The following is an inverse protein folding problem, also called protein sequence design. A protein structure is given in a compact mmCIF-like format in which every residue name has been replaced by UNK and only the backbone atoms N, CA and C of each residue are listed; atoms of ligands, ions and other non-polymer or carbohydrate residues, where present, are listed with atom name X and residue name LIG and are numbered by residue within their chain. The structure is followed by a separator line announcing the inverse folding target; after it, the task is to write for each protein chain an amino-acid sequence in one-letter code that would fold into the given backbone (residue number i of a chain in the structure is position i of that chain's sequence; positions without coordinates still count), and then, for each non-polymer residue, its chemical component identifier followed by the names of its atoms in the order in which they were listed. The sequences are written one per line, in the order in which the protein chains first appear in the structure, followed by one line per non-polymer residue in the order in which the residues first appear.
data_IF_007017306871
#
_entry.id   IF_007017306871
#
_cell.length_a   1.000
_cell.length_b   1.000
_cell.length_c   1.000
_cell.angle_alpha   90.00
_cell.angle_beta   90.00
_cell.angle_gamma   90.00
#
_symmetry.space_group_name_H-M   'P 1'
#
loop_
_entity.id
_entity.type
_entity.pdbx_description
1 polymer ?
#
# COMPACT_ATOMS: atom_id res chain seq x y z
N UNK A 1 -16.45 -4.47 10.25
CA UNK A 1 -14.86 -4.50 9.95
C UNK A 1 -14.08 -5.34 8.76
N UNK A 2 -13.53 -4.93 8.34
CA UNK A 2 -12.89 -5.73 7.13
C UNK A 2 -11.64 -5.56 6.47
N UNK A 3 -10.88 -6.69 7.38
CA UNK A 3 -9.66 -6.86 6.86
C UNK A 3 -9.64 -8.09 5.72
N UNK A 4 -8.68 -7.14 4.11
CA UNK A 4 -8.54 -7.40 3.26
C UNK A 4 -8.08 -7.60 2.22
N UNK A 5 -7.51 -8.00 1.07
CA UNK A 5 -5.73 -8.47 0.48
C UNK A 5 -6.25 -8.73 -0.45
N UNK A 6 -6.26 -7.66 -1.33
CA UNK A 6 -6.50 -7.70 -3.31
C UNK A 6 -5.06 -8.02 -4.13
N UNK A 7 -5.07 -9.78 -4.64
CA UNK A 7 -3.67 -9.39 -5.42
C UNK A 7 -3.81 -8.20 -6.63
N UNK A 8 -2.65 -8.04 -6.88
CA UNK A 8 -2.83 -6.58 -7.65
C UNK A 8 -1.78 -7.02 -8.75
N UNK A 9 -1.17 -7.82 -8.66
CA UNK A 9 0.19 -8.67 -9.50
C UNK A 9 0.87 -9.79 -9.35
N UNK A 10 1.09 -10.85 -9.93
CA UNK A 10 2.12 -11.91 -9.36
C UNK A 10 2.88 -11.97 -11.26
N UNK A 11 3.94 -11.99 -10.84
CA UNK A 11 5.24 -12.30 -12.19
C UNK A 11 6.25 -13.61 -10.68
N UNK A 12 6.88 -14.14 -12.25
CA UNK A 12 8.08 -14.78 -11.73
C UNK A 12 9.27 -14.44 -12.92
N UNK A 13 10.44 -14.26 -11.67
CA UNK A 13 12.01 -14.08 -13.32
C UNK A 13 12.48 -15.43 -13.49
N UNK A 14 12.87 -15.56 -14.57
CA UNK A 14 13.45 -16.58 -15.49
C UNK A 14 14.29 -17.31 -14.77
N UNK A 15 14.73 -16.80 -13.27
CA UNK A 15 15.73 -17.72 -12.00
C UNK A 15 14.37 -18.35 -10.84
N UNK A 16 13.19 -17.98 -11.35
CA UNK A 16 12.40 -18.75 -10.21
C UNK A 16 11.98 -17.83 -9.74
N UNK A 17 12.68 -16.62 -9.17
CA UNK A 17 12.20 -15.65 -8.48
C UNK A 17 10.63 -15.14 -8.12
N UNK A 18 10.15 -15.42 -7.46
CA UNK A 18 8.61 -14.45 -7.69
C UNK A 18 8.64 -13.25 -7.25
N UNK A 19 7.82 -12.09 -7.69
CA UNK A 19 7.62 -10.65 -7.28
C UNK A 19 6.08 -10.31 -7.70
N UNK A 20 5.45 -10.63 -6.33
CA UNK A 20 3.57 -10.06 -5.73
C UNK A 20 4.09 -8.78 -5.35
N UNK A 21 2.47 -8.49 -5.99
CA UNK A 21 2.12 -6.79 -5.38
C UNK A 21 0.51 -7.17 -4.90
N UNK A 22 0.75 -6.73 -3.67
CA UNK A 22 -0.97 -6.45 -2.84
C UNK A 22 -1.43 -5.27 -2.47
N UNK A 23 -2.63 -5.33 -2.28
CA UNK A 23 -3.17 -4.06 -2.12
C UNK A 23 -4.17 -4.71 -0.90
N UNK A 24 -3.31 -3.93 0.25
CA UNK A 24 -4.08 -5.11 1.56
C UNK A 24 -4.76 -3.67 2.81
N UNK A 25 -6.01 -3.76 3.02
CA UNK A 25 -6.91 -2.73 3.66
C UNK A 25 -6.80 -3.38 5.12
N UNK A 26 -6.82 -2.65 6.41
CA UNK A 26 -6.75 -3.18 7.77
C UNK A 26 -6.69 -1.69 8.39
N UNK A 27 -7.28 -2.18 9.71
CA UNK A 27 -7.64 -1.33 10.71
C UNK A 27 -5.89 -0.55 10.65
N UNK A 28 -6.29 0.77 11.09
CA UNK A 28 -5.23 1.61 11.05
C UNK A 28 -4.26 2.13 12.52
N UNK A 29 -5.10 1.41 13.75
CA UNK A 29 -4.64 1.30 15.33
C UNK A 29 -3.58 0.48 14.77
N UNK A 30 -3.47 -0.67 13.86
CA UNK A 30 -2.15 -1.75 14.04
C UNK A 30 -1.33 -1.09 13.58
N UNK A 31 -1.60 -0.85 12.16
CA UNK A 31 -0.73 0.39 11.54
C UNK A 31 0.39 1.34 12.30
N UNK A 32 -0.16 2.01 13.45
CA UNK A 32 0.59 3.04 14.24
C UNK A 32 0.97 2.03 15.49
N UNK A 33 0.59 1.02 15.77
CA UNK A 33 1.31 0.08 16.65
C UNK A 33 3.01 -0.86 16.43
N UNK A 34 2.69 -0.32 14.90
CA UNK A 34 4.14 -0.78 14.04
C UNK A 34 4.99 -0.01 14.18
N UNK A 35 4.48 1.45 13.91
CA UNK A 35 5.24 2.80 13.41
C UNK A 35 5.84 2.75 15.30
N UNK A 36 5.55 2.61 16.26
CA UNK A 36 6.19 2.52 17.67
C UNK A 36 7.51 2.54 18.04
N UNK A 37 8.40 1.54 16.86
CA UNK A 37 9.56 0.66 17.43
C UNK A 37 10.65 2.04 15.98
N UNK A 38 10.59 3.28 16.21
CA UNK A 38 11.00 3.87 15.04
C UNK A 38 11.74 4.57 15.82
N UNK A 39 13.42 4.44 16.46
CA UNK A 39 14.18 6.17 16.98
C UNK A 39 14.36 6.65 15.51
N UNK A 40 14.33 7.88 15.92
CA UNK A 40 14.62 8.94 15.14
C UNK A 40 16.27 9.13 14.72
N UNK A 41 16.67 8.66 13.49
CA UNK A 41 18.54 9.15 13.16
C UNK A 41 18.41 10.42 12.13
N UNK A 42 19.18 11.62 12.85
CA UNK A 42 19.43 12.76 12.86
C UNK A 42 21.18 12.32 12.52
N UNK A 43 22.30 11.81 11.41
CA UNK A 43 23.23 11.81 11.27
C UNK A 43 24.06 11.41 12.10
N UNK A 44 25.19 10.75 11.56
CA UNK A 44 25.50 10.37 10.67
C UNK A 44 26.80 9.17 10.78
N UNK A 45 27.26 8.48 11.79
CA UNK A 45 28.17 7.59 12.06
C UNK A 45 27.69 6.38 12.60
N UNK A 46 27.83 5.47 12.36
CA UNK A 46 27.51 3.99 12.35
C UNK A 46 26.66 3.62 13.74
N UNK A 47 25.41 3.41 13.54
CA UNK A 47 24.43 2.79 14.15
C UNK A 47 23.76 1.76 13.39
N UNK A 48 24.61 0.28 13.83
CA UNK A 48 23.80 -0.89 13.22
C UNK A 48 22.77 -1.17 14.30
N UNK A 49 21.32 -0.86 13.68
CA UNK A 49 19.98 -0.67 14.68
C UNK A 49 19.73 -2.38 14.57
N UNK A 50 19.83 -3.11 15.36
CA UNK A 50 18.81 -4.47 15.39
C UNK A 50 17.25 -4.41 15.35
N UNK A 51 17.00 -3.96 14.01
CA UNK A 51 15.36 -4.14 14.26
C UNK A 51 14.92 -4.58 14.24
N UNK A 52 14.42 -5.67 15.47
CA UNK A 52 13.17 -6.49 14.94
C UNK A 52 12.32 -6.37 14.06
N UNK A 53 11.60 -6.74 13.17
CA UNK A 53 11.02 -6.46 12.17
C UNK A 53 9.68 -6.87 12.53
N UNK A 54 8.76 -6.40 13.27
CA UNK A 54 7.97 -6.46 14.00
C UNK A 54 6.57 -6.68 13.32
N UNK A 55 6.90 -6.04 11.50
CA UNK A 55 5.49 -5.72 11.20
C UNK A 55 5.42 -5.11 9.63
N UNK A 56 4.44 -5.21 9.14
CA UNK A 56 4.24 -4.72 7.29
C UNK A 56 5.30 -3.58 7.16
N UNK A 57 5.27 -2.89 8.04
CA UNK A 57 5.46 -1.05 8.00
C UNK A 57 7.50 -1.37 8.19
N UNK A 58 8.08 -2.46 8.89
CA UNK A 58 9.23 -2.85 9.32
C UNK A 58 9.81 -3.89 8.54
N UNK A 59 9.28 -4.53 8.01
CA UNK A 59 9.72 -5.65 7.26
C UNK A 59 10.67 -5.25 5.99
N UNK A 60 12.24 -5.28 5.95
CA UNK A 60 12.96 -4.62 4.84
C UNK A 60 13.04 -4.97 3.18
N UNK A 61 12.21 -6.54 3.73
CA UNK A 61 11.87 -6.84 2.30
C UNK A 61 10.69 -6.58 1.85
N UNK A 62 9.68 -5.17 2.38
CA UNK A 62 8.96 -5.45 1.47
C UNK A 62 8.84 -3.75 1.30
N UNK A 63 8.56 -3.21 -0.09
CA UNK A 63 8.32 -2.33 -0.57
C UNK A 63 6.97 -1.78 -0.38
N UNK A 64 6.31 -0.37 0.43
CA UNK A 64 5.05 -0.29 0.59
C UNK A 64 4.79 1.05 0.02
N UNK A 65 3.51 1.67 0.12
CA UNK A 65 2.93 2.73 -0.24
C UNK A 65 1.61 2.93 0.62
N UNK A 66 1.49 3.48 1.40
CA UNK A 66 0.39 3.23 2.72
C UNK A 66 -1.06 5.11 2.28
N UNK A 67 -1.94 4.75 2.75
CA UNK A 67 -2.76 6.46 2.54
C UNK A 67 -2.34 6.91 3.55
N UNK A 68 -2.53 8.23 3.47
CA UNK A 68 -2.24 9.24 4.27
C UNK A 68 -3.62 9.61 4.67
N UNK A 69 -4.00 9.43 5.63
CA UNK A 69 -5.48 10.02 6.45
C UNK A 69 -5.26 11.80 6.12
N UNK A 70 -4.34 12.16 6.13
CA UNK A 70 -3.90 13.63 6.06
C UNK A 70 -4.41 14.43 4.57
N UNK A 71 -4.27 13.36 3.63
CA UNK A 71 -4.78 13.66 1.83
C UNK A 71 -6.27 13.48 1.69
N UNK A 72 -7.31 12.80 3.00
CA UNK A 72 -8.15 12.31 2.56
C UNK A 72 -9.01 13.62 2.99
N UNK A 73 -9.85 13.59 2.49
CA UNK A 73 -11.16 14.70 2.58
C UNK A 73 -11.75 14.20 4.28
N UNK A 74 -12.17 15.14 4.77
CA UNK A 74 -13.23 14.80 6.36
C UNK A 74 -14.24 13.84 5.88
N UNK A 75 -15.11 14.29 5.22
CA UNK A 75 -16.26 14.27 5.11
C UNK A 75 -16.42 12.51 4.53
N UNK A 76 -15.06 12.15 3.60
CA UNK A 76 -15.21 11.10 3.13
C UNK A 76 -14.32 10.32 3.74
N UNK A 77 -13.74 10.90 5.06
CA UNK A 77 -13.25 9.51 5.42
C UNK A 77 -13.81 9.31 6.73
N UNK A 78 -15.36 9.93 7.19
CA UNK A 78 -16.20 9.89 8.18
C UNK A 78 -17.15 8.72 7.53
N UNK A 79 -17.94 8.61 6.13
CA UNK A 79 -18.48 8.03 5.67
C UNK A 79 -18.01 6.71 5.19
N UNK A 80 -16.42 6.68 4.98
CA UNK A 80 -15.55 5.00 4.90
C UNK A 80 -15.70 4.67 6.18
N UNK A 81 -15.62 5.33 7.29
CA UNK A 81 -15.79 4.79 8.90
C UNK A 81 -17.60 4.28 9.28
N UNK A 82 -18.10 5.16 8.54
CA UNK A 82 -19.52 4.22 8.68
C UNK A 82 -19.61 3.19 7.94
N UNK A 83 -19.54 3.34 7.01
CA UNK A 83 -19.33 2.05 6.12
C UNK A 83 -18.56 1.23 6.80
N UNK A 84 -17.59 1.26 7.20
CA UNK A 84 -16.80 0.04 7.67
C UNK A 84 -16.06 0.25 8.86
N UNK A 85 -16.47 0.45 9.58
CA UNK A 85 -15.54 0.74 10.82
C UNK A 85 -14.59 -0.21 11.45
N UNK A 86 -13.13 0.23 11.62
CA UNK A 86 -12.29 -0.28 12.33
C UNK A 86 -12.49 -0.38 14.12
N UNK A 87 -12.27 -1.88 14.72
CA UNK A 87 -12.70 -2.12 15.63
C UNK A 87 -11.76 -3.50 16.27
N UNK A 88 -11.70 -4.12 17.17
CA UNK A 88 -10.30 -5.22 17.87
C UNK A 88 -11.69 -6.58 16.99
N UNK A 89 -10.86 -7.40 16.62
CA UNK A 89 -11.36 -8.68 16.53
C UNK A 89 -11.28 -9.74 17.84
N UNK A 90 -10.92 -9.39 18.57
CA UNK A 90 -10.41 -10.14 19.91
C UNK A 90 -10.46 -8.56 21.14
N UNK A 91 -10.92 -9.25 21.59
CA UNK A 91 -11.25 -8.19 23.00
C UNK A 91 -10.57 -8.78 24.40
N UNK A 92 -9.27 -8.55 24.19
CA UNK A 92 -8.59 -9.39 25.44
C UNK A 92 -9.02 -8.75 26.57
N UNK A 93 -8.61 -10.22 27.65
CA UNK A 93 -8.71 -9.63 29.40
C UNK A 93 -7.22 -8.96 29.46
N UNK A 94 -7.79 -8.11 30.54
CA UNK A 94 -6.62 -7.83 30.95
C UNK A 94 -5.41 -8.69 32.01
N UNK A 95 -4.33 -8.46 32.08
CA UNK A 95 -3.56 -10.06 32.98
C UNK A 95 -2.16 -9.33 32.43
N UNK A 96 -1.25 -10.17 33.68
CA UNK A 96 0.10 -9.65 33.38
C UNK A 96 0.61 -9.81 31.98
N UNK A 97 1.76 -9.09 31.53
CA UNK A 97 2.33 -9.16 30.62
C UNK A 97 2.06 -8.09 29.16
N UNK A 98 2.05 -9.13 27.82
CA UNK A 98 1.53 -7.97 26.57
C UNK A 98 0.26 -8.86 25.85
N UNK A 99 0.53 -10.15 26.24
CA UNK A 99 -0.47 -10.93 25.55
C UNK A 99 -1.98 -11.03 26.20
N UNK A 100 -2.77 -11.20 25.80
CA UNK A 100 -4.63 -11.44 26.17
C UNK A 100 -4.92 -12.32 25.39
N UNK A 101 -4.82 -13.46 25.73
CA UNK A 101 -5.54 -15.06 24.70
C UNK A 101 -7.13 -15.16 25.41
N UNK A 102 -7.04 -14.73 26.53
CA UNK A 102 -8.51 -14.70 26.79
C UNK A 102 -9.52 -13.39 26.79
N UNK A 103 -10.70 -14.32 25.81
CA UNK A 103 -11.50 -12.69 25.66
C UNK A 103 -12.62 -12.00 26.53
N UNK A 104 -12.70 -11.05 26.86
CA UNK A 104 -13.45 -10.32 27.77
C UNK A 104 -14.72 -9.87 27.00
N UNK A 105 -16.37 -10.01 27.53
CA UNK A 105 -17.30 -9.54 26.99
C UNK A 105 -18.36 -8.88 28.22
N UNK A 106 -17.68 -8.54 28.89
CA UNK A 106 -18.01 -7.82 30.53
C UNK A 106 -18.50 -6.70 29.79
N UNK A 107 -19.96 -6.34 30.36
CA UNK A 107 -20.95 -5.23 29.95
C UNK A 107 -19.93 -3.94 30.31
N UNK A 108 -19.87 -3.60 29.32
CA UNK A 108 -19.33 -1.90 29.72
C UNK A 108 -20.58 -0.73 29.72
N UNK A 109 -20.60 0.23 31.26
CA UNK A 109 -21.69 1.21 31.54
C UNK A 109 -21.27 2.39 30.72
N UNK A 110 -22.20 3.03 29.93
CA UNK A 110 -21.89 3.90 29.41
C UNK A 110 -21.65 5.57 30.19
N UNK A 111 -20.68 6.05 30.16
CA UNK A 111 -20.28 6.81 31.00
C UNK A 111 -20.96 8.37 31.06
N UNK A 112 -21.47 8.34 29.77
CA UNK A 112 -22.04 9.65 29.95
C UNK A 112 -23.74 9.89 29.25
N UNK A 113 -24.26 8.67 29.57
CA UNK A 113 -25.75 8.43 28.70
C UNK A 113 -26.88 9.47 29.59
N UNK A 114 -26.56 10.09 30.46
CA UNK A 114 -27.55 11.11 31.18
C UNK A 114 -27.12 12.72 30.76
N UNK A 115 -25.89 12.32 30.27
CA UNK A 115 -25.74 14.06 30.06
C UNK A 115 -25.06 14.43 29.17
N UNK A 116 -25.27 13.67 27.95
CA UNK A 116 -25.23 13.83 26.52
C UNK A 116 -25.53 13.43 25.89
N UNK A 117 -26.22 13.61 24.73
CA UNK A 117 -27.02 13.07 23.91
C UNK A 117 -26.58 12.51 22.98
N UNK A 118 -26.62 10.87 22.72
CA UNK A 118 -25.99 10.45 21.33
C UNK A 118 -26.55 11.16 20.06
N UNK A 119 -25.51 11.45 19.16
CA UNK A 119 -24.64 12.12 17.85
C UNK A 119 -26.12 11.57 17.13
N UNK A 120 -26.65 10.34 16.86
CA UNK A 120 -27.31 10.11 15.60
C UNK A 120 -28.23 9.33 16.30
N UNK A 121 -29.07 9.28 17.67
CA UNK A 121 -30.02 8.50 18.17
C UNK A 121 -31.16 9.60 18.55
N UNK A 122 -32.46 9.50 18.06
CA UNK A 122 -33.73 10.83 18.81
C UNK A 122 -34.04 9.81 20.31
N UNK A 123 -33.46 8.81 20.26
CA UNK A 123 -34.05 8.14 21.83
C UNK A 123 -31.96 8.21 23.06
N UNK A 124 -32.44 8.88 23.81
CA UNK A 124 -31.18 8.95 24.59
C UNK A 124 -31.16 7.13 25.17
N UNK A 125 -29.78 7.11 25.11
CA UNK A 125 -29.28 5.91 25.62
C UNK A 125 -29.49 5.81 27.27
N UNK A 126 -30.28 5.21 27.84
CA UNK A 126 -30.77 5.59 29.10
C UNK A 126 -29.54 5.80 30.53
N UNK A 127 -29.56 6.29 31.30
CA UNK A 127 -28.57 5.93 32.65
C UNK A 127 -28.38 4.31 32.82
N UNK A 128 -26.89 3.93 32.68
CA UNK A 128 -27.10 2.44 33.52
C UNK A 128 -27.42 1.73 31.89
N UNK A 129 -27.37 1.74 30.75
CA UNK A 129 -27.31 0.95 30.02
C UNK A 129 -25.76 0.53 29.35
N UNK A 130 -25.81 -1.11 29.67
CA UNK A 130 -25.09 -1.86 29.92
C UNK A 130 -24.95 -2.28 28.48
N UNK A 131 -23.98 -2.11 27.98
CA UNK A 131 -23.54 -1.94 26.61
C UNK A 131 -22.48 -2.81 26.12
N UNK A 132 -22.20 -3.70 24.60
CA UNK A 132 -21.49 -4.88 24.50
C UNK A 132 -19.89 -4.25 24.02
N UNK A 133 -18.45 -4.62 24.03
CA UNK A 133 -17.39 -3.93 24.01
C UNK A 133 -17.84 -3.75 22.74
N UNK A 134 -18.43 -4.00 21.74
CA UNK A 134 -18.63 -3.68 20.15
C UNK A 134 -19.46 -2.36 20.19
N UNK A 135 -20.57 -2.70 20.81
CA UNK A 135 -21.53 -1.11 21.23
C UNK A 135 -20.71 -0.08 21.60
N UNK A 136 -20.10 -0.23 22.99
CA UNK A 136 -19.66 0.89 23.20
C UNK A 136 -18.23 1.57 22.36
N UNK A 137 -17.38 0.58 21.53
CA UNK A 137 -16.89 0.65 20.57
C UNK A 137 -17.43 2.23 19.20
N UNK A 138 -18.48 1.44 19.12
CA UNK A 138 -19.28 2.46 18.28
C UNK A 138 -19.90 3.74 18.65
N UNK A 139 -20.48 3.94 20.26
CA UNK A 139 -20.56 5.10 20.94
C UNK A 139 -19.48 5.86 20.51
N UNK A 140 -17.95 5.58 21.07
CA UNK A 140 -17.12 6.10 21.02
C UNK A 140 -16.81 6.67 19.42
N UNK A 141 -16.93 6.18 18.73
CA UNK A 141 -16.96 6.42 17.54
C UNK A 141 -17.59 7.24 16.97
N UNK A 142 -18.94 7.39 17.83
CA UNK A 142 -20.31 8.62 17.13
C UNK A 142 -19.49 9.63 17.48
N UNK A 143 -19.29 10.00 18.69
CA UNK A 143 -18.98 10.87 19.68
C UNK A 143 -17.53 11.45 18.77
N UNK A 144 -16.69 10.77 18.32
CA UNK A 144 -15.52 11.57 17.61
C UNK A 144 -15.72 11.74 16.48
N UNK A 145 -16.86 11.37 15.37
CA UNK A 145 -16.98 11.79 14.37
C UNK A 145 -18.04 13.15 14.47
N UNK A 146 -18.84 12.93 15.72
CA UNK A 146 -19.85 14.25 16.16
C UNK A 146 -18.80 15.43 16.72
N UNK A 147 -17.35 15.49 16.84
CA UNK A 147 -16.55 16.64 16.69
C UNK A 147 -15.96 16.67 15.79
N UNK A 148 -15.38 15.53 14.99
CA UNK A 148 -14.69 15.78 13.70
C UNK A 148 -15.39 16.45 12.77
N UNK A 149 -16.76 16.56 12.54
CA UNK A 149 -18.15 16.96 12.12
C UNK A 149 -17.77 18.85 12.79
N UNK A 150 -17.67 19.29 14.03
CA UNK A 150 -17.78 20.70 14.25
C UNK A 150 -16.65 21.23 13.97
N UNK A 151 -15.03 20.31 14.16
CA UNK A 151 -14.01 20.87 13.86
C UNK A 151 -13.54 21.42 11.78
N UNK A 152 -14.47 20.57 11.16
CA UNK A 152 -14.26 20.70 9.93
C UNK A 152 -15.44 21.97 9.56
N UNK A 153 -16.22 21.85 10.42
CA UNK A 153 -17.37 23.10 10.13
C UNK A 153 -16.85 24.63 10.85
N UNK A 154 -16.16 24.44 11.67
CA UNK A 154 -15.46 25.48 11.89
C UNK A 154 -14.04 25.93 11.16
N UNK A 155 -13.95 24.85 10.06
CA UNK A 155 -12.73 25.47 8.95
C UNK A 155 -11.20 24.83 9.57
N UNK A 156 -11.22 24.14 10.37
CA UNK A 156 -10.20 23.18 10.74
C UNK A 156 -9.75 22.41 9.80
N UNK A 157 -8.50 22.41 9.07
CA UNK A 157 -7.77 21.11 8.26
C UNK A 157 -7.99 20.29 8.68
N UNK A 158 -8.20 19.34 7.57
CA UNK A 158 -8.69 18.27 7.43
C UNK A 158 -7.35 17.49 8.62
N UNK A 159 -5.85 17.77 8.32
CA UNK A 159 -4.63 16.78 8.86
C UNK A 159 -4.75 16.97 10.57
N UNK A 160 -5.67 18.10 10.78
CA UNK A 160 -5.75 18.01 12.62
C UNK A 160 -7.51 17.41 12.62
N UNK A 161 -8.40 17.54 12.18
CA UNK A 161 -9.65 16.80 11.93
C UNK A 161 -9.59 15.52 11.67
N UNK A 162 -8.56 14.87 11.24
CA UNK A 162 -8.82 13.47 10.60
C UNK A 162 -8.25 12.45 11.96
N UNK A 163 -7.18 13.42 12.31
CA UNK A 163 -6.24 12.54 13.75
C UNK A 163 -7.37 12.16 14.61
N UNK A 164 -8.85 12.80 15.11
CA UNK A 164 -9.55 12.32 15.83
C UNK A 164 -10.78 11.02 15.09
N UNK A 165 -10.51 10.90 14.29
CA UNK A 165 -10.92 9.72 13.45
C UNK A 165 -9.77 8.24 13.11
N UNK A 166 -8.53 8.24 13.35
CA UNK A 166 -7.66 7.52 13.04
C UNK A 166 -7.96 6.33 13.71
N UNK A 167 -8.33 6.50 15.11
CA UNK A 167 -8.76 4.65 15.48
C UNK A 167 -9.92 3.86 14.97
N UNK A 168 -10.98 4.69 14.48
CA UNK A 168 -12.16 4.34 13.84
C UNK A 168 -11.83 3.71 12.17
N UNK A 169 -10.58 4.33 11.68
CA UNK A 169 -10.29 4.23 10.49
C UNK A 169 -9.50 3.05 9.56
N UNK A 170 -9.73 2.76 8.87
CA UNK A 170 -8.72 1.56 7.91
C UNK A 170 -7.84 2.40 7.10
N UNK A 171 -6.87 1.51 6.66
CA UNK A 171 -5.47 2.00 6.33
C UNK A 171 -5.45 1.06 5.03
N UNK A 172 -5.18 1.98 3.57
CA UNK A 172 -5.08 0.85 2.46
C UNK A 172 -3.67 1.04 2.50
N UNK A 173 -2.46 -0.24 2.00
CA UNK A 173 -1.46 -0.24 1.83
C UNK A 173 -0.89 -1.40 0.52
N UNK A 174 -0.33 -0.25 -0.53
CA UNK A 174 0.27 -1.25 -1.39
C UNK A 174 1.70 -1.73 -0.47
N UNK A 175 1.92 -3.19 -1.34
CA UNK A 175 2.88 -3.83 -1.00
C UNK A 175 2.93 -4.86 -1.55
N UNK A 176 4.70 -4.34 -2.23
CA UNK A 176 5.81 -5.43 -3.38
C UNK A 176 6.75 -6.36 -2.98
N UNK A 177 6.69 -7.39 -2.75
CA UNK A 177 8.04 -7.76 -2.38
C UNK A 177 8.38 -9.32 -2.81
N UNK A 178 9.66 -9.96 -2.68
CA UNK A 178 10.23 -10.98 -3.50
C UNK A 178 9.84 -12.44 -2.16
N UNK A 179 10.20 -11.43 -1.09
CA UNK A 179 9.99 -12.79 0.14
C UNK A 179 9.02 -12.74 0.96
N UNK A 180 8.30 -13.21 1.18
CA UNK A 180 6.87 -13.46 1.71
C UNK A 180 6.61 -14.18 3.08
N UNK A 181 7.76 -15.00 2.90
CA UNK A 181 7.66 -16.45 3.59
C UNK A 181 8.22 -15.92 5.13
N UNK A 182 9.29 -15.07 5.32
CA UNK A 182 9.47 -14.90 6.81
C UNK A 182 8.44 -13.75 7.33
N UNK A 183 7.87 -13.39 6.07
CA UNK A 183 6.26 -12.28 6.75
C UNK A 183 5.67 -13.34 7.86
N UNK A 184 5.33 -14.65 6.63
CA UNK A 184 3.96 -15.32 7.40
C UNK A 184 4.53 -16.23 8.13
N UNK A 185 5.38 -16.94 8.67
CA UNK A 185 6.47 -17.34 9.58
C UNK A 185 6.13 -16.72 11.00
N UNK A 186 6.32 -15.26 11.08
CA UNK A 186 6.32 -14.56 12.01
C UNK A 186 4.73 -13.94 12.12
N UNK A 187 4.31 -13.63 11.15
CA UNK A 187 2.84 -12.92 11.15
C UNK A 187 1.58 -13.89 11.18
N UNK A 188 1.64 -14.50 10.26
CA UNK A 188 0.68 -16.22 10.25
C UNK A 188 0.47 -17.04 11.50
N UNK A 189 0.46 -16.71 12.87
CA UNK A 189 1.09 -17.58 14.01
C UNK A 189 0.44 -16.85 15.11
N UNK A 190 -0.16 -17.60 16.17
CA UNK A 190 -1.25 -17.25 17.38
C UNK A 190 -0.42 -16.30 18.09
N UNK A 191 0.68 -15.83 18.74
CA UNK A 191 1.22 -15.38 19.35
C UNK A 191 1.48 -13.90 18.61
N UNK A 192 0.79 -13.85 17.23
CA UNK A 192 0.78 -12.15 16.46
C UNK A 192 -0.36 -11.49 17.65
N UNK A 193 -0.74 -10.33 17.09
CA UNK A 193 -1.77 -9.70 17.27
C UNK A 193 -3.00 -10.22 16.35
N UNK A 194 -3.51 -10.34 16.82
CA UNK A 194 -4.80 -11.33 15.88
C UNK A 194 -5.45 -10.34 14.31
N UNK A 195 -5.41 -8.92 14.60
CA UNK A 195 -5.44 -8.37 13.47
C UNK A 195 -4.59 -8.61 12.30
N UNK A 196 -3.55 -9.17 13.03
CA UNK A 196 -1.76 -8.67 12.02
C UNK A 196 -2.05 -10.33 11.61
N UNK A 197 -2.76 -11.53 12.36
CA UNK A 197 -2.74 -12.62 11.81
C UNK A 197 -3.54 -12.68 11.07
N UNK A 198 -4.86 -12.25 10.73
CA UNK A 198 -5.83 -11.91 10.00
C UNK A 198 -5.39 -11.47 8.64
N UNK A 199 -4.30 -10.54 8.67
CA UNK A 199 -4.00 -9.77 7.40
C UNK A 199 -3.25 -10.57 7.13
N UNK A 200 -1.79 -11.17 7.78
CA UNK A 200 -1.31 -12.07 6.90
C UNK A 200 -2.16 -13.05 5.95
N UNK A 201 -2.96 -14.16 7.03
CA UNK A 201 -3.67 -15.02 5.95
C UNK A 201 -4.55 -14.26 5.06
N UNK A 202 -5.18 -13.48 5.12
CA UNK A 202 -5.81 -12.63 3.51
C UNK A 202 -4.96 -12.36 2.69
N UNK A 203 -3.90 -11.47 2.99
CA UNK A 203 -2.77 -11.73 1.77
C UNK A 203 -2.01 -12.77 0.96
N UNK A 204 -2.13 -13.86 2.29
CA UNK A 204 -1.83 -15.12 1.10
C UNK A 204 -3.13 -16.05 0.64
N UNK A 205 -4.11 -15.60 1.31
CA UNK A 205 -5.22 -16.15 0.18
C UNK A 205 -5.43 -15.90 -1.14
N UNK A 206 -4.95 -14.35 -0.90
CA UNK A 206 -4.60 -13.18 -2.30
C UNK A 206 -4.01 -13.98 -3.63
N UNK A 207 -2.94 -14.72 -3.20
CA UNK A 207 -1.97 -15.95 -3.95
C UNK A 207 -2.53 -16.91 -4.12
N UNK A 208 -3.21 -17.43 -3.48
CA UNK A 208 -3.74 -19.24 -3.28
C UNK A 208 -4.21 -19.10 -5.17
N UNK A 209 -3.63 -20.25 -5.03
CA UNK A 209 -4.15 -20.58 -6.38
C UNK A 209 -3.75 -19.55 -7.99
N UNK A 210 -3.35 -18.40 -7.20
CA UNK A 210 -2.39 -17.64 -8.45
C UNK A 210 -1.49 -18.09 -9.32
N UNK A 211 -1.67 -18.32 -10.32
CA UNK A 211 -0.49 -18.71 -11.36
C UNK A 211 0.55 -17.16 -12.21
N UNK A 212 1.59 -17.31 -11.54
CA UNK A 212 2.73 -16.10 -11.71
C UNK A 212 2.59 -15.94 -13.39
N UNK A 213 3.10 -14.35 -13.85
CA UNK A 213 3.01 -14.13 -15.13
C UNK A 213 4.85 -14.36 -15.31
N UNK A 214 5.61 -14.75 -16.07
CA UNK A 214 6.95 -15.38 -16.38
C UNK A 214 7.26 -13.87 -17.50
N UNK A 215 8.48 -12.91 -17.18
CA UNK A 215 8.68 -11.99 -17.10
C UNK A 215 10.25 -12.30 -17.17
N UNK A 216 10.83 -11.87 -18.93
CA UNK A 216 12.32 -12.15 -18.64
C UNK A 216 12.90 -10.58 -18.90
N UNK A 217 14.20 -10.77 -18.80
CA UNK A 217 15.13 -9.43 -18.38
C UNK A 217 14.94 -8.02 -19.54
N UNK A 218 14.53 -7.06 -19.40
CA UNK A 218 13.89 -6.27 -20.24
C UNK A 218 12.15 -6.03 -19.70
N UNK A 219 11.56 -7.03 -19.47
CA UNK A 219 9.70 -6.75 -18.92
C UNK A 219 9.72 -6.65 -18.13
N UNK A 220 8.51 -6.03 -17.61
CA UNK A 220 8.12 -5.37 -16.01
C UNK A 220 6.72 -5.64 -15.59
N UNK A 221 7.07 -6.12 -14.55
CA UNK A 221 6.60 -5.90 -13.20
C UNK A 221 5.69 -4.26 -13.31
N UNK A 222 4.26 -4.28 -13.67
CA UNK A 222 3.77 -3.08 -13.62
C UNK A 222 2.53 -2.66 -12.81
N UNK A 223 2.29 -2.72 -12.00
CA UNK A 223 1.45 -2.74 -10.83
C UNK A 223 0.57 -2.09 -11.19
N UNK A 224 -1.23 -1.82 -11.12
CA UNK A 224 -1.97 -1.50 -11.92
C UNK A 224 -2.30 -0.83 -13.25
N UNK A 225 -1.22 -1.39 -13.97
CA UNK A 225 -1.55 -1.54 -15.78
C UNK A 225 -2.49 -2.61 -15.99
N UNK A 226 -3.57 -2.26 -17.13
CA UNK A 226 -4.32 -2.72 -17.59
C UNK A 226 -3.85 -3.31 -19.16
N UNK A 227 -4.47 -4.02 -19.84
CA UNK A 227 -4.06 -3.87 -21.42
C UNK A 227 -4.53 -2.76 -22.16
N UNK A 228 -5.46 -2.29 -21.43
CA UNK A 228 -5.92 -0.49 -22.38
C UNK A 228 -5.01 0.14 -21.87
N UNK A 229 -4.00 0.44 -21.11
CA UNK A 229 -3.12 1.23 -20.69
C UNK A 229 -2.08 1.12 -21.49
N UNK A 230 -1.76 0.04 -22.53
CA UNK A 230 -0.60 -0.49 -23.65
C UNK A 230 -0.95 -0.36 -24.82
N UNK A 231 -2.30 0.68 -25.03
CA UNK A 231 -2.74 1.02 -26.46
C UNK A 231 -3.09 2.50 -26.12
N UNK A 232 -2.35 3.72 -27.22
CA UNK A 232 -2.30 4.93 -27.45
C UNK A 232 -3.05 5.41 -28.72
N UNK A 233 -3.65 6.37 -28.78
CA UNK A 233 -4.08 7.22 -29.98
C UNK A 233 -3.05 8.18 -30.50
N UNK A 234 -2.30 7.39 -32.05
CA UNK A 234 -1.07 8.39 -32.17
C UNK A 234 -1.96 8.61 -33.12
N UNK A 235 -1.35 10.40 -33.79
CA UNK A 235 -1.57 10.89 -35.40
C UNK A 235 -1.17 9.60 -36.38
N UNK A 236 -1.40 9.60 -37.57
CA UNK A 236 -0.84 8.42 -38.56
C UNK A 236 0.19 9.92 -38.63
N UNK A 237 1.12 8.57 -39.47
CA UNK A 237 2.65 9.06 -40.43
C UNK A 237 2.35 9.78 -41.31
N UNK A 238 2.89 10.79 -41.40
CA UNK A 238 2.91 11.83 -42.47
C UNK A 238 1.98 11.80 -43.56
N UNK A 239 2.84 10.53 -44.26
CA UNK A 239 2.65 9.87 -45.54
C UNK A 239 0.99 9.23 -45.73
N UNK A 240 0.53 9.17 -44.39
CA UNK A 240 -0.51 8.25 -44.38
C UNK A 240 -2.19 9.39 -44.01
N UNK A 241 -1.50 10.69 -43.59
CA UNK A 241 -2.79 11.37 -42.79
C UNK A 241 -3.43 11.81 -44.16
N UNK A 242 -3.87 11.52 -45.02
CA UNK A 242 -4.41 11.72 -45.88
C UNK A 242 -5.70 10.37 -46.28
N UNK A 243 -4.86 9.58 -45.63
CA UNK A 243 -6.05 8.22 -45.41
C UNK A 243 -6.73 8.24 -44.29
N UNK A 244 -8.37 8.73 -45.08
CA UNK A 244 -9.26 8.91 -44.02
C UNK A 244 -9.88 7.04 -44.23
N UNK A 245 -9.48 6.82 -42.66
CA UNK A 245 -9.72 5.41 -42.37
C UNK A 245 -11.50 5.76 -41.95
N UNK A 246 -12.46 4.80 -43.56
CA UNK A 246 -13.37 4.37 -43.33
C UNK A 246 -13.90 3.66 -42.11
N UNK A 247 -14.81 4.00 -41.39
CA UNK A 247 -15.52 3.75 -39.60
C UNK A 247 -14.79 4.04 -38.59
N UNK A 248 -13.46 5.24 -38.46
CA UNK A 248 -12.95 5.80 -37.47
C UNK A 248 -13.42 7.18 -37.33
N UNK A 249 -14.39 7.63 -36.10
CA UNK A 249 -14.54 8.80 -35.88
C UNK A 249 -13.33 9.59 -35.24
N UNK A 250 -12.08 9.31 -35.50
CA UNK A 250 -10.80 10.25 -35.38
C UNK A 250 -10.00 9.84 -36.87
N UNK A 251 -10.51 11.24 -37.47
CA UNK A 251 -9.47 11.40 -38.94
C UNK A 251 -8.21 11.76 -38.79
N UNK A 252 -7.31 11.24 -38.84
CA UNK A 252 -5.82 10.92 -39.07
C UNK A 252 -5.10 10.37 -37.95
N UNK A 253 -5.82 9.96 -37.33
CA UNK A 253 -5.84 8.64 -36.31
C UNK A 253 -5.15 7.41 -36.10
N UNK A 254 -4.10 6.77 -35.46
CA UNK A 254 -4.58 4.64 -35.08
C UNK A 254 -3.97 4.95 -34.19
N UNK A 255 -4.67 3.47 -33.61
CA UNK A 255 -4.19 2.96 -32.42
C UNK A 255 -2.93 2.54 -32.13
N UNK A 256 -1.71 3.29 -31.47
CA UNK A 256 -0.69 2.36 -31.28
C UNK A 256 -0.35 1.95 -29.78
N UNK A 257 1.07 1.18 -29.83
CA UNK A 257 1.54 0.81 -28.52
C UNK A 257 2.21 2.03 -27.61
N UNK A 258 1.96 2.18 -26.26
CA UNK A 258 2.90 2.67 -25.44
C UNK A 258 4.24 2.66 -24.85
N UNK A 259 5.23 3.55 -25.00
CA UNK A 259 6.42 2.78 -24.56
C UNK A 259 6.30 2.44 -23.42
N UNK A 260 7.40 1.61 -22.85
CA UNK A 260 7.60 1.16 -21.74
C UNK A 260 8.02 1.76 -20.52
N UNK A 261 8.49 2.71 -20.72
CA UNK A 261 8.81 4.36 -20.38
C UNK A 261 7.89 4.58 -19.34
N UNK A 262 6.59 5.06 -20.53
CA UNK A 262 5.11 5.68 -20.31
C UNK A 262 4.64 5.17 -19.34
N UNK A 263 4.22 3.47 -19.27
CA UNK A 263 3.91 2.62 -18.56
C UNK A 263 4.59 2.57 -17.00
N UNK A 264 5.42 2.62 -17.12
CA UNK A 264 6.55 2.64 -16.11
C UNK A 264 6.19 3.77 -15.40
N UNK A 265 5.70 5.02 -15.65
CA UNK A 265 5.21 6.59 -15.49
C UNK A 265 4.23 6.10 -14.59
N UNK A 266 3.02 5.84 -15.76
CA UNK A 266 1.71 5.66 -15.08
C UNK A 266 1.62 4.87 -14.33
N UNK A 267 2.46 3.37 -13.71
CA UNK A 267 2.40 2.62 -12.77
C UNK A 267 2.84 3.06 -11.89
N UNK A 268 3.52 4.12 -11.52
CA UNK A 268 4.20 4.73 -10.80
C UNK A 268 3.35 5.31 -10.12
N UNK A 269 2.27 6.45 -11.29
CA UNK A 269 1.43 7.36 -10.08
C UNK A 269 0.39 6.94 -9.91
N UNK A 270 0.09 5.39 -9.94
CA UNK A 270 -1.32 4.57 -9.76
C UNK A 270 -0.53 4.24 -8.20
N UNK A 271 0.69 3.70 -8.20
CA UNK A 271 0.92 2.94 -6.83
C UNK A 271 1.02 4.08 -5.88
N UNK A 272 1.09 5.37 -6.53
CA UNK A 272 1.14 6.58 -5.39
C UNK A 272 -0.43 7.26 -4.79
N UNK A 273 -1.42 6.29 -5.58
CA UNK A 273 -2.80 6.80 -5.33
C UNK A 273 -3.83 5.57 -4.61
N UNK A 274 -2.91 5.10 -3.64
CA UNK A 274 -3.51 3.86 -2.89
C UNK A 274 -4.82 4.07 -2.27
N UNK A 275 -5.15 5.22 -1.85
CA UNK A 275 -7.07 5.47 -1.47
C UNK A 275 -7.81 6.12 -2.32
N UNK A 276 -7.11 6.72 -3.81
CA UNK A 276 -8.02 7.28 -4.90
C UNK A 276 -8.84 5.68 -5.51
N UNK A 277 -7.81 5.11 -5.70
CA UNK A 277 -8.00 3.83 -7.13
C UNK A 277 -9.58 3.18 -6.09
N UNK A 278 -9.99 3.26 -4.99
CA UNK A 278 -10.73 2.27 -4.47
C UNK A 278 -11.89 2.41 -4.13
N UNK A 279 -12.25 3.39 -4.50
CA UNK A 279 -13.86 4.13 -3.86
C UNK A 279 -14.49 5.11 -4.96
N UNK A 280 -13.96 5.77 -5.97
CA UNK A 280 -14.44 6.41 -6.55
C UNK A 280 -15.14 6.15 -8.33
N UNK A 281 -14.56 4.67 -8.62
CA UNK A 281 -14.18 4.25 -10.15
C UNK A 281 -13.60 5.11 -11.07
N UNK A 282 -13.22 6.32 -10.83
CA UNK A 282 -12.94 7.09 -11.67
C UNK A 282 -11.53 6.53 -12.13
N UNK A 283 -11.21 5.48 -13.42
CA UNK A 283 -10.27 5.59 -14.01
C UNK A 283 -9.69 6.94 -14.46
N UNK A 284 -8.62 7.38 -13.51
CA UNK A 284 -7.52 8.48 -13.93
C UNK A 284 -6.98 8.91 -15.23
N UNK A 285 -6.99 9.65 -16.06
CA UNK A 285 -6.66 9.72 -17.07
C UNK A 285 -5.25 9.54 -17.43
N UNK A 286 -4.41 8.87 -18.11
CA UNK A 286 -3.30 8.49 -18.18
C UNK A 286 -2.82 10.16 -18.02
N UNK A 287 -3.03 10.91 -18.94
CA UNK A 287 -2.36 12.50 -18.82
C UNK A 287 -2.14 12.63 -17.35
N UNK A 288 -3.08 12.24 -16.58
CA UNK A 288 -3.59 12.68 -14.83
C UNK A 288 -2.10 11.95 -14.35
N UNK A 289 -2.08 10.58 -14.55
CA UNK A 289 -0.87 9.42 -14.06
C UNK A 289 0.19 10.24 -14.59
N UNK A 290 0.66 10.84 -15.90
CA UNK A 290 2.04 11.42 -16.02
C UNK A 290 2.03 12.58 -15.52
N UNK A 291 1.43 13.77 -15.45
CA UNK A 291 1.52 14.50 -14.57
C UNK A 291 1.72 14.35 -12.97
N UNK A 292 1.05 13.23 -12.88
CA UNK A 292 1.24 12.96 -11.14
C UNK A 292 2.66 12.26 -10.82
N UNK A 293 3.17 11.67 -11.74
CA UNK A 293 4.48 11.30 -12.06
C UNK A 293 5.74 11.84 -11.78
N UNK A 294 6.08 13.21 -12.58
CA UNK A 294 6.46 14.65 -13.25
C UNK A 294 6.51 15.24 -11.70
N UNK A 295 5.57 15.52 -11.09
CA UNK A 295 5.31 16.33 -9.78
C UNK A 295 6.22 15.76 -8.60
N UNK A 296 6.08 13.85 -8.60
CA UNK A 296 6.68 13.23 -7.55
C UNK A 296 8.56 13.13 -7.73
N UNK A 297 8.94 12.54 -9.11
CA UNK A 297 10.07 12.19 -9.37
C UNK A 297 10.50 13.81 -9.62
N UNK A 298 9.99 14.61 -10.02
CA UNK A 298 10.92 16.11 -10.26
C UNK A 298 11.09 16.83 -8.98
N UNK A 299 10.11 16.59 -7.57
CA UNK A 299 10.22 17.79 -6.29
C UNK A 299 12.33 17.04 -5.62
N UNK A 300 11.86 18.05 -5.33
CA UNK A 300 13.26 18.38 -4.21
C UNK A 300 12.80 18.12 -2.84
N UNK A 301 12.64 17.16 -2.01
CA UNK A 301 13.12 15.82 -2.38
C UNK A 301 12.60 14.93 -3.29
N UNK A 302 13.13 13.96 -3.52
CA UNK A 302 12.40 12.92 -4.66
C UNK A 302 11.67 12.25 -3.77
N UNK A 303 10.20 12.08 -4.42
CA UNK A 303 8.98 11.40 -3.92
C UNK A 303 8.76 10.42 -4.56
N UNK A 304 10.31 9.27 -4.43
CA UNK A 304 9.90 8.07 -5.13
C UNK A 304 9.71 6.99 -4.64
N UNK A 305 9.31 6.70 -3.17
CA UNK A 305 8.42 5.75 -2.69
C UNK A 305 7.40 4.91 -3.48
N UNK A 306 6.53 5.63 -4.48
CA UNK A 306 5.75 4.93 -5.63
C UNK A 306 6.25 4.31 -6.17
N UNK A 307 7.81 4.25 -6.94
CA UNK A 307 8.51 3.91 -7.79
C UNK A 307 9.40 2.49 -7.34
N UNK A 308 9.22 1.94 -5.99
CA UNK A 308 9.52 0.72 -5.28
C UNK A 308 9.15 -0.35 -5.80
N UNK A 309 7.61 -0.23 -6.64
CA UNK A 309 6.70 -1.27 -6.89
C UNK A 309 6.82 -1.69 -8.29
N UNK A 310 7.58 -1.05 -9.33
CA UNK A 310 8.30 -1.51 -10.65
C UNK A 310 9.14 -2.02 -10.66
N UNK A 311 9.52 -3.25 -11.06
CA UNK A 311 11.00 -3.80 -11.59
C UNK A 311 11.16 -5.31 -12.72
N UNK A 312 11.96 -4.86 -13.37
CA UNK A 312 12.34 -5.95 -14.48
C UNK A 312 13.14 -7.12 -13.47
N UNK A 313 13.33 -8.57 -14.10
CA UNK A 313 13.95 -9.36 -13.64
C UNK A 313 15.16 -8.62 -14.04
N UNK A 314 16.47 -9.63 -13.61
CA UNK A 314 17.79 -9.25 -13.43
C UNK A 314 18.41 -10.44 -13.81
N UNK A 315 19.52 -10.16 -14.78
CA UNK A 315 20.24 -11.48 -15.76
C UNK A 315 20.89 -11.69 -14.74
N UNK A 316 20.59 -13.26 -14.19
CA UNK A 316 21.53 -14.10 -13.95
C UNK A 316 22.80 -15.06 -14.61
N UNK A 317 24.15 -14.61 -13.99
CA UNK A 317 25.07 -14.98 -14.94
C UNK A 317 25.64 -16.20 -13.69
N UNK A 318 25.46 -17.57 -14.42
CA UNK A 318 26.66 -18.43 -14.22
C UNK A 318 27.65 -18.38 -14.63
N UNK A 319 28.51 -18.68 -13.09
CA UNK A 319 29.66 -18.33 -13.15
C UNK A 319 30.62 -19.75 -14.16
N UNK A 320 31.75 -19.34 -14.66
CA UNK A 320 32.44 -20.38 -15.65
C UNK A 320 33.37 -21.55 -14.80
N UNK A 321 33.19 -22.57 -15.05
CA UNK A 321 34.24 -23.63 -14.67
C UNK A 321 35.52 -23.71 -15.20
N UNK A 322 36.61 -22.63 -15.13
CA UNK A 322 37.52 -22.57 -15.35
C UNK A 322 38.84 -23.69 -15.10
N UNK A 323 38.55 -24.09 -13.67
CA UNK A 323 39.43 -25.26 -13.39
C UNK A 323 39.14 -25.58 -12.01
N UNK A 324 39.33 -27.04 -11.15
CA UNK A 324 38.96 -27.35 -9.97
C UNK A 324 39.71 -26.00 -8.83
N UNK A 325 40.23 -24.95 -9.16
CA UNK A 325 41.30 -24.00 -8.59
C UNK A 325 40.09 -22.95 -8.32
N UNK A 326 39.43 -22.79 -8.91
CA UNK A 326 38.21 -21.62 -9.07
C UNK A 326 36.85 -21.81 -8.61
N UNK A 327 36.23 -21.40 -7.35
CA UNK A 327 34.79 -21.80 -7.65
C UNK A 327 34.12 -21.32 -7.98
N UNK A 328 32.68 -21.36 -9.23
CA UNK A 328 31.79 -20.82 -9.27
C UNK A 328 31.35 -19.81 -8.58
N UNK A 329 31.01 -18.74 -9.23
CA UNK A 329 30.66 -17.31 -8.64
C UNK A 329 29.53 -17.11 -9.68
N UNK A 330 28.28 -17.88 -8.84
CA UNK A 330 27.21 -17.35 -9.69
C UNK A 330 26.50 -15.78 -9.56
N UNK A 331 26.06 -14.98 -10.26
CA UNK A 331 26.34 -13.87 -9.36
C UNK A 331 25.08 -13.05 -10.22
N UNK A 332 24.32 -11.95 -9.63
CA UNK A 332 23.20 -11.13 -10.83
C UNK A 332 23.97 -10.34 -11.54
N UNK A 333 23.18 -9.75 -12.75
CA UNK A 333 24.25 -8.56 -13.44
C UNK A 333 24.21 -7.34 -13.22
N UNK A 334 23.28 -7.08 -12.02
CA UNK A 334 23.29 -5.43 -11.80
C UNK A 334 22.31 -5.63 -9.77
N UNK A 335 23.51 -6.07 -9.09
CA UNK A 335 22.82 -6.63 -7.73
C UNK A 335 22.25 -5.22 -7.15
N UNK A 336 23.10 -4.12 -7.35
CA UNK A 336 23.31 -2.69 -6.22
C UNK A 336 21.89 -2.23 -6.78
N UNK A 337 21.29 -2.88 -8.06
CA UNK A 337 19.59 -2.19 -8.40
C UNK A 337 18.89 -2.59 -8.15
N UNK A 338 18.77 -3.92 -7.05
CA UNK A 338 17.70 -4.50 -6.34
C UNK A 338 16.81 -3.88 -5.64
N UNK A 339 17.23 -3.00 -4.57
CA UNK A 339 16.69 -2.82 -3.10
C UNK A 339 16.56 -4.18 -2.72
N UNK A 340 14.78 -4.13 -2.01
CA UNK A 340 14.71 -5.25 -1.61
C UNK A 340 14.35 -6.04 -2.12
N UNK A 341 14.15 -6.16 -3.50
CA UNK A 341 13.62 -7.01 -4.58
C UNK A 341 14.69 -7.84 -5.00
N UNK A 342 15.50 -8.72 -4.36
CA UNK A 342 16.20 -9.39 -4.60
C UNK A 342 16.04 -10.48 -6.24
N UNK A 343 17.20 -10.34 -6.73
CA UNK A 343 16.74 -10.93 -8.16
C UNK A 343 16.01 -10.01 -9.54
N UNK A 344 15.37 -8.64 -9.09
CA UNK A 344 15.08 -7.82 -9.88
C UNK A 344 15.54 -6.52 -9.46
N UNK A 345 15.65 -6.12 -10.87
CA UNK A 345 16.09 -4.43 -10.91
C UNK A 345 14.85 -3.30 -10.59
N UNK A 346 15.10 -2.65 -9.27
CA UNK A 346 14.03 -1.59 -9.12
C UNK A 346 14.09 -0.84 -9.59
N UNK A 347 12.70 0.20 -9.93
CA UNK A 347 12.60 1.28 -10.86
C UNK A 347 13.44 2.53 -10.25
N UNK A 348 12.73 2.49 -8.63
CA UNK A 348 13.56 3.03 -7.86
C UNK A 348 14.96 3.63 -7.44
N UNK A 349 15.77 2.34 -7.59
CA UNK A 349 17.17 2.42 -7.64
C UNK A 349 18.41 3.10 -9.02
N UNK A 350 17.09 2.64 -10.21
CA UNK A 350 17.17 2.78 -11.27
C UNK A 350 17.32 4.97 -11.69
N UNK A 351 16.14 5.44 -11.21
CA UNK A 351 16.18 6.55 -10.72
C UNK A 351 17.13 7.43 -9.67
N UNK A 352 17.03 6.85 -8.71
CA UNK A 352 18.52 7.58 -8.04
C UNK A 352 19.49 7.77 -8.88
N UNK A 353 20.25 6.57 -9.15
CA UNK A 353 21.08 6.38 -10.29
C UNK A 353 21.09 7.29 -11.20
N UNK A 354 20.23 7.29 -12.00
CA UNK A 354 20.21 8.59 -12.98
C UNK A 354 20.36 10.14 -12.28
N UNK A 355 19.69 10.46 -11.06
CA UNK A 355 19.54 11.90 -10.54
C UNK A 355 21.00 12.18 -9.80
N UNK A 356 21.91 11.09 -9.44
CA UNK A 356 22.90 11.18 -8.86
C UNK A 356 24.16 11.43 -9.97
N UNK A 357 24.17 10.77 -11.05
CA UNK A 357 24.46 10.69 -12.74
C UNK A 357 24.83 12.32 -12.84
N UNK A 358 23.87 12.81 -12.93
CA UNK A 358 23.64 14.40 -13.31
C UNK A 358 24.12 15.42 -12.47
N UNK A 359 24.58 15.32 -11.23
CA UNK A 359 24.57 16.25 -10.07
C UNK A 359 26.58 15.69 -10.20
N UNK A 360 27.42 14.53 -10.21
CA UNK A 360 28.26 14.64 -10.54
C UNK A 360 28.55 14.96 -12.16
#
# INVERSE_FOLDING_TARGET
MTISATKILHSISPAGIELKTVLARYPRFIHAEELTHRVLTSTPDLMEILTIPDGVMYDRNLSRNASSSRAIPVKRLIDDILNDTAMPIHWGKNQKGMQADQENDAPITHPFADYIPHPFANDNVRKGSLLSPQQMWLEARDYAIAFARAYDDAGYHKQVVNRLLEPFAHINVLITATEWDNFFELRDHKDAQPEIEALAKAIKGAFEGSVPTQLKPGEWHLPFITESDRHCIQPLPYEARHMATMNSQYVGTFMGERSIEELIKISVARCARTSYLTHDGKKPSVYADLDLYDRLVGSRPLHASPAEHQATPDVFVKGDVWSDIRPRHDHWKQPELHGNLRGWVQNRKMLERSVFAEVA
#
